data_IF_279239741325
#
_entry.id   IF_279239741325
#
_cell.length_a   1.000
_cell.length_b   1.000
_cell.length_c   1.000
_cell.angle_alpha   90.00
_cell.angle_beta   90.00
_cell.angle_gamma   90.00
#
_symmetry.space_group_name_H-M   'P 1'
#
loop_
_entity.id
_entity.type
_entity.pdbx_description
1 polymer ?
#
# COMPACT_ATOMS: atom_id res chain seq x y z
N UNK A 1 23.91 -1.81 2.57
CA UNK A 1 23.15 -2.18 1.84
C UNK A 1 22.10 -3.91 2.08
N UNK A 2 22.78 -4.28 3.23
CA UNK A 2 22.83 -5.55 3.84
C UNK A 2 21.39 -5.94 4.65
N UNK A 3 21.02 -4.90 5.29
CA UNK A 3 20.19 -4.87 6.20
C UNK A 3 18.44 -4.78 6.25
N UNK A 4 18.38 -4.12 4.79
CA UNK A 4 16.65 -3.69 4.42
C UNK A 4 16.18 -5.29 4.18
N UNK A 5 16.60 -6.07 3.18
CA UNK A 5 16.15 -7.60 3.06
C UNK A 5 16.12 -8.54 3.68
N UNK A 6 16.76 -8.51 5.24
CA UNK A 6 16.52 -9.29 6.22
C UNK A 6 15.36 -9.05 7.23
N UNK A 7 15.43 -7.62 7.12
CA UNK A 7 13.93 -6.92 8.13
C UNK A 7 12.72 -7.34 7.93
N UNK A 8 12.63 -7.54 6.21
CA UNK A 8 11.44 -7.70 5.50
C UNK A 8 11.12 -9.21 6.09
N UNK A 9 12.15 -10.21 6.46
CA UNK A 9 11.72 -11.56 7.38
C UNK A 9 12.04 -11.69 8.55
N UNK A 10 11.75 -10.79 9.16
CA UNK A 10 11.68 -10.93 10.91
C UNK A 10 10.42 -10.67 11.09
N UNK A 11 10.04 -11.46 12.05
CA UNK A 11 8.53 -11.41 12.95
C UNK A 11 8.33 -9.92 13.46
N UNK A 12 9.66 -9.33 13.66
CA UNK A 12 9.30 -7.77 14.00
C UNK A 12 9.21 -6.97 12.61
N UNK A 13 9.39 -7.32 12.06
CA UNK A 13 9.48 -6.39 10.42
C UNK A 13 8.11 -6.26 9.80
N UNK A 14 7.46 -7.68 10.11
CA UNK A 14 5.95 -8.08 10.08
C UNK A 14 5.32 -7.32 10.68
N UNK A 15 5.69 -7.30 12.04
CA UNK A 15 4.21 -6.84 13.00
C UNK A 15 4.20 -5.32 12.24
N UNK A 16 5.72 -4.55 12.50
CA UNK A 16 5.41 -3.22 12.22
C UNK A 16 5.07 -2.96 10.54
N UNK A 17 5.22 -3.63 9.71
CA UNK A 17 4.61 -3.66 8.28
C UNK A 17 3.12 -3.59 8.55
N UNK A 18 2.71 -4.39 9.59
CA UNK A 18 1.22 -4.83 9.33
C UNK A 18 0.58 -3.40 9.93
N UNK A 19 1.02 -2.73 11.09
CA UNK A 19 0.92 -1.75 11.99
C UNK A 19 0.63 -0.49 10.69
N UNK A 20 1.76 -0.30 9.65
CA UNK A 20 1.80 0.67 8.70
C UNK A 20 0.72 0.75 7.72
N UNK A 21 0.51 -0.58 7.05
CA UNK A 21 -0.59 -1.05 6.67
C UNK A 21 -2.03 -0.66 6.93
N UNK A 22 -2.74 -1.10 8.18
CA UNK A 22 -3.93 -1.26 9.10
C UNK A 22 -3.52 0.56 9.13
N UNK A 23 -2.59 1.76 9.27
CA UNK A 23 -2.99 2.94 9.29
C UNK A 23 -3.42 3.56 8.00
N UNK A 24 -2.78 2.49 6.75
CA UNK A 24 -3.15 2.93 5.50
C UNK A 24 -4.73 2.63 5.15
N UNK A 25 -5.00 1.52 5.89
CA UNK A 25 -6.58 0.96 5.85
C UNK A 25 -7.53 1.83 6.21
N UNK A 26 -7.31 2.04 7.07
CA UNK A 26 -7.79 3.12 8.02
C UNK A 26 -8.16 4.55 7.41
N UNK A 27 -7.10 5.13 6.47
CA UNK A 27 -7.21 5.99 5.87
C UNK A 27 -7.57 6.55 4.90
N UNK A 28 -7.47 5.14 4.20
CA UNK A 28 -8.53 5.28 2.77
C UNK A 28 -9.59 4.65 3.33
N UNK A 29 -10.20 3.83 4.18
CA UNK A 29 -11.57 3.63 4.49
C UNK A 29 -12.19 5.24 4.74
N UNK A 30 -11.63 5.99 5.32
CA UNK A 30 -11.92 7.23 5.60
C UNK A 30 -12.21 8.36 4.38
N UNK A 31 -12.10 8.08 3.00
CA UNK A 31 -12.11 8.36 2.22
C UNK A 31 -12.96 6.98 1.15
N UNK A 32 -13.82 6.56 2.05
CA UNK A 32 -14.70 5.52 0.87
C UNK A 32 -14.47 4.48 0.33
N UNK A 33 -13.04 3.70 0.70
CA UNK A 33 -12.37 2.83 -0.51
C UNK A 33 -12.56 1.65 0.77
N UNK A 34 -12.95 0.21 0.24
CA UNK A 34 -12.92 -0.94 0.44
C UNK A 34 -11.40 -1.40 0.79
N UNK A 35 -11.28 -2.24 1.57
CA UNK A 35 -9.36 -3.36 2.42
C UNK A 35 -9.77 -4.62 2.47
N UNK A 36 -8.53 -5.21 1.80
CA UNK A 36 -8.59 -6.76 2.46
C UNK A 36 -6.83 -6.55 2.22
N UNK A 37 -7.19 -7.18 4.02
CA UNK A 37 -5.38 -7.80 4.62
C UNK A 37 -5.30 -8.63 4.32
N UNK A 38 -4.24 -9.08 3.61
CA UNK A 38 -3.66 -10.04 2.54
C UNK A 38 -2.36 -10.60 3.77
N UNK A 39 -2.45 -10.25 4.85
CA UNK A 39 -0.94 -10.21 6.20
C UNK A 39 -0.20 -10.90 6.32
N UNK A 40 -1.45 -12.50 5.79
CA UNK A 40 -1.16 -13.68 5.87
C UNK A 40 -0.51 -14.54 4.54
N UNK A 41 -1.04 -13.97 3.13
CA UNK A 41 -1.02 -14.82 2.06
C UNK A 41 0.43 -14.22 1.68
N UNK A 42 1.43 -14.76 1.81
CA UNK A 42 2.66 -14.81 1.01
C UNK A 42 3.52 -14.34 1.53
N UNK A 43 5.18 -14.32 1.29
CA UNK A 43 5.91 -13.45 2.17
C UNK A 43 6.36 -12.50 2.82
N UNK A 44 5.53 -11.20 2.36
CA UNK A 44 5.01 -10.06 3.12
C UNK A 44 3.79 -9.42 3.15
N UNK A 45 3.45 -8.99 4.38
CA UNK A 45 1.74 -8.57 4.28
C UNK A 45 1.66 -7.50 3.32
N UNK A 46 0.57 -7.59 2.38
CA UNK A 46 -0.11 -6.42 1.73
C UNK A 46 -1.52 -6.47 2.20
N UNK A 47 -1.86 -5.36 1.74
CA UNK A 47 -2.65 -4.24 1.54
C UNK A 47 -3.77 -4.08 0.27
N UNK A 48 -4.91 -4.85 -0.25
CA UNK A 48 -5.22 -4.54 -1.13
C UNK A 48 -6.73 -3.47 -1.14
N UNK A 49 -6.52 -2.34 -1.76
CA UNK A 49 -7.35 -1.23 -1.51
C UNK A 49 -7.98 -0.81 -2.92
N UNK A 50 -9.31 -0.83 -2.71
CA UNK A 50 -10.69 -0.96 -3.65
C UNK A 50 -11.40 -0.40 -4.03
N UNK A 51 -12.20 -0.03 -5.16
CA UNK A 51 -13.42 0.88 -5.56
C UNK A 51 -14.20 -0.30 -6.38
N UNK A 52 -15.25 -0.13 -6.10
CA UNK A 52 -16.68 -0.62 -6.55
C UNK A 52 -16.95 -0.26 -7.91
N UNK A 53 -16.18 -0.66 -8.74
CA UNK A 53 -16.34 -0.07 -10.49
C UNK A 53 -17.65 -0.74 -10.87
N UNK A 54 -18.14 0.18 -11.95
CA UNK A 54 -19.68 -0.56 -12.76
C UNK A 54 -19.31 -1.63 -13.34
N UNK A 55 -18.42 -2.16 -13.77
CA UNK A 55 -17.94 -3.28 -14.43
C UNK A 55 -17.34 -4.65 -14.16
N UNK A 56 -15.88 -3.80 -13.16
CA UNK A 56 -14.92 -4.52 -12.24
C UNK A 56 -14.65 -3.48 -11.09
N UNK A 57 -14.14 -4.37 -10.21
CA UNK A 57 -13.78 -3.96 -8.68
C UNK A 57 -12.40 -3.35 -9.30
N UNK A 58 -11.80 -2.23 -9.08
CA UNK A 58 -10.63 -1.08 -9.59
C UNK A 58 -9.63 -1.38 -8.12
N UNK A 59 -8.45 -1.96 -8.16
CA UNK A 59 -7.82 -1.51 -6.71
C UNK A 59 -6.37 -1.25 -7.14
N UNK A 60 -5.38 -1.84 -6.16
CA UNK A 60 -3.98 -1.28 -5.98
C UNK A 60 -3.86 -2.26 -4.63
N UNK A 61 -2.72 -2.94 -5.09
CA UNK A 61 -2.30 -3.66 -4.22
C UNK A 61 -0.91 -2.97 -3.49
N UNK A 62 -0.90 -2.89 -2.09
CA UNK A 62 0.04 -1.88 -1.72
C UNK A 62 1.11 -3.31 -0.73
N UNK A 63 2.19 -2.61 -0.59
CA UNK A 63 3.18 -3.44 0.27
C UNK A 63 4.18 -2.57 1.10
N UNK A 64 4.69 -2.96 2.08
CA UNK A 64 5.21 -2.07 3.30
C UNK A 64 7.05 -2.56 2.74
N UNK A 65 7.76 -1.43 2.24
CA UNK A 65 9.60 -2.09 1.89
C UNK A 65 10.35 -1.08 2.69
N UNK A 66 11.61 -2.01 3.05
CA UNK A 66 12.75 -1.18 3.83
C UNK A 66 12.98 0.01 3.13
N UNK A 67 13.64 0.91 3.19
CA UNK A 67 14.16 2.01 2.12
C UNK A 67 15.71 2.78 2.86
N UNK A 68 16.33 3.40 2.28
CA UNK A 68 16.89 3.90 2.62
C UNK A 68 16.54 5.37 3.69
N UNK A 69 16.63 5.34 4.70
CA UNK A 69 15.86 6.56 5.63
C UNK A 69 14.72 5.72 6.34
N UNK A 70 14.60 4.82 6.46
CA UNK A 70 13.23 4.38 6.80
C UNK A 70 12.46 3.22 6.08
N UNK A 71 10.89 3.63 6.49
CA UNK A 71 9.75 2.16 5.70
C UNK A 71 8.93 3.15 4.30
N UNK A 72 8.59 2.85 3.84
CA UNK A 72 7.94 3.43 2.77
C UNK A 72 6.48 2.40 2.20
N UNK A 73 5.77 3.06 1.95
CA UNK A 73 4.29 2.53 1.39
C UNK A 73 4.18 2.22 -0.21
N UNK A 74 4.46 0.78 -0.93
CA UNK A 74 4.68 0.89 -2.48
C UNK A 74 3.82 -0.33 -3.04
N UNK A 75 3.15 0.53 -4.31
CA UNK A 75 2.65 -0.14 -4.96
C UNK A 75 2.62 -1.56 -5.70
N UNK A 76 2.45 -2.70 -5.54
CA UNK A 76 3.09 -4.17 -5.61
C UNK A 76 3.99 -4.15 -6.80
N UNK A 77 2.33 -4.17 -7.73
CA UNK A 77 2.74 -4.43 -9.47
C UNK A 77 3.55 -3.13 -9.88
N UNK A 78 4.23 -2.32 -9.69
CA UNK A 78 4.85 -1.89 -10.51
C UNK A 78 6.54 -1.74 -9.71
N UNK A 79 6.63 -2.70 -8.73
CA UNK A 79 8.01 -2.67 -8.57
C UNK A 79 8.79 -1.66 -7.61
N UNK A 80 9.90 -1.00 -8.67
CA UNK A 80 10.49 -0.01 -7.95
C UNK A 80 9.90 1.54 -8.05
N UNK A 81 9.07 1.40 -8.88
CA UNK A 81 8.26 2.33 -9.87
C UNK A 81 7.13 2.53 -9.40
N UNK A 82 6.45 1.58 -8.16
CA UNK A 82 5.15 1.82 -7.30
C UNK A 82 5.30 2.79 -6.00
N UNK A 83 6.51 3.39 -5.85
CA UNK A 83 6.62 4.58 -4.87
C UNK A 83 5.50 5.32 -4.53
N UNK A 84 4.93 5.35 -3.10
CA UNK A 84 3.32 6.20 -2.82
C UNK A 84 4.51 6.84 -2.04
N UNK A 85 4.70 6.75 -1.08
CA UNK A 85 4.97 7.65 0.29
C UNK A 85 5.82 7.31 1.47
N UNK A 86 6.38 8.07 1.71
CA UNK A 86 6.80 7.35 3.31
C UNK A 86 6.01 6.85 4.34
N UNK A 87 6.07 5.61 5.72
CA UNK A 87 5.43 4.98 6.43
C UNK A 87 4.99 6.56 7.57
N UNK A 88 6.20 7.42 7.47
CA UNK A 88 5.71 8.71 8.63
C UNK A 88 4.67 9.65 7.86
N UNK A 89 4.16 9.62 6.74
CA UNK A 89 3.51 10.14 6.19
C UNK A 89 2.40 9.29 5.45
N UNK A 90 1.27 9.02 6.44
CA UNK A 90 0.20 8.17 5.98
C UNK A 90 -0.61 8.94 5.26
N UNK A 91 -0.82 10.05 6.05
CA UNK A 91 -1.98 10.85 4.43
C UNK A 91 -1.40 10.93 3.28
N UNK A 92 0.10 11.02 3.11
CA UNK A 92 0.33 11.11 1.78
C UNK A 92 0.30 10.03 0.78
N UNK A 93 0.72 9.00 1.76
CA UNK A 93 -0.13 7.67 1.01
C UNK A 93 -1.36 7.04 0.94
N UNK A 94 -2.47 7.89 1.22
CA UNK A 94 -3.80 7.95 1.34
C UNK A 94 -4.06 8.80 -0.16
N UNK A 95 -3.31 9.54 -0.27
CA UNK A 95 -3.51 10.58 -1.47
C UNK A 95 -2.92 10.63 -2.51
N UNK A 96 -1.74 9.44 -2.50
CA UNK A 96 -1.31 8.64 -3.78
C UNK A 96 -2.09 7.66 -3.99
N UNK A 97 -2.53 6.79 -3.24
CA UNK A 97 -3.49 5.60 -3.29
C UNK A 97 -5.33 6.23 -3.91
N UNK A 98 -5.80 7.11 -3.54
CA UNK A 98 -6.59 8.16 -3.99
C UNK A 98 -6.57 8.57 -5.09
N UNK A 99 -5.64 8.93 -5.98
CA UNK A 99 -5.02 9.74 -6.99
C UNK A 99 -4.83 8.32 -8.25
N UNK A 100 -4.65 7.61 -7.59
CA UNK A 100 -4.05 6.09 -8.08
C UNK A 100 -5.37 5.66 -8.61
N UNK A 101 -6.58 5.23 -7.84
CA UNK A 101 -7.50 4.74 -7.89
C UNK A 101 -8.56 5.61 -9.20
N UNK A 102 -8.79 6.92 -8.53
CA UNK A 102 -9.28 7.69 -9.43
C UNK A 102 -8.79 8.04 -11.03
N UNK A 103 -7.59 7.60 -11.13
CA UNK A 103 -7.19 7.70 -12.43
C UNK A 103 -7.48 6.00 -13.58
N UNK A 104 -7.80 4.77 -12.67
CA UNK A 104 -7.82 3.49 -13.08
C UNK A 104 -9.52 4.00 -13.13
N UNK A 105 -10.51 4.50 -12.62
CA UNK A 105 -11.56 4.18 -12.74
C UNK A 105 -12.08 5.36 -13.90
N UNK A 106 -11.69 6.53 -13.78
CA UNK A 106 -11.97 8.22 -14.72
C UNK A 106 -10.61 8.01 -15.97
N UNK A 107 -10.39 6.92 -16.85
CA UNK A 107 -8.96 6.80 -17.33
C UNK A 107 -8.84 7.76 -18.87
N UNK A 108 -9.73 8.43 -18.95
CA UNK A 108 -10.39 9.35 -20.10
C UNK A 108 -10.56 10.84 -19.34
N UNK A 109 -10.36 11.43 -18.24
CA UNK A 109 -10.69 12.53 -17.67
C UNK A 109 -9.31 13.37 -17.28
N UNK A 110 -8.44 12.98 -18.29
CA UNK A 110 -7.04 13.49 -17.38
C UNK A 110 -6.29 13.14 -19.10
#
# INVERSE_FOLDING_TARGET
MRTAVLWGRTAAGRRMAVRWLDLLADGVGARGYRCVRLYRVGWRPMLWVYARGAVRDVGVLVDVRAVPGGLAYYETERGRAGYLSPCGEVEGAVEQVDLLLKHRMFPATW
#
